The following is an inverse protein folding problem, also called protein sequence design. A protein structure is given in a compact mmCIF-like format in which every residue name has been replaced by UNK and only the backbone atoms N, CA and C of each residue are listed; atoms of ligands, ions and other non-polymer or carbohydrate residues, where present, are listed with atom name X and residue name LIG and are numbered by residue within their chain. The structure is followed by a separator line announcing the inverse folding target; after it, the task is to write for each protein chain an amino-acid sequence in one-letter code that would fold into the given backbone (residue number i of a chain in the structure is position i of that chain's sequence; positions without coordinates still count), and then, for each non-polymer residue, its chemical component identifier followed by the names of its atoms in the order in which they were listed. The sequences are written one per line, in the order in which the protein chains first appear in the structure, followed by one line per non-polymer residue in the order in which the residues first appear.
data_IF_443306921693
#
_entry.id   IF_443306921693
#
_cell.length_a   1.000
_cell.length_b   1.000
_cell.length_c   1.000
_cell.angle_alpha   90.00
_cell.angle_beta   90.00
_cell.angle_gamma   90.00
#
_symmetry.space_group_name_H-M   'P 1'
#
loop_
_entity.id
_entity.type
_entity.pdbx_description
1 polymer ?
#
# COMPACT_ATOMS: atom_id res chain seq x y z
N UNK A 1 -19.01 -8.33 -28.82
CA UNK A 1 -17.90 -8.61 -27.54
C UNK A 1 -18.41 -9.83 -26.87
N UNK A 2 -17.45 -10.08 -26.35
CA UNK A 2 -17.72 -11.41 -25.55
C UNK A 2 -17.27 -11.29 -23.87
N UNK A 3 -18.44 -11.13 -22.94
CA UNK A 3 -18.55 -10.25 -21.84
C UNK A 3 -17.69 -10.90 -20.75
N UNK A 4 -17.36 -12.07 -20.82
CA UNK A 4 -16.24 -12.59 -19.95
C UNK A 4 -15.30 -11.91 -19.87
N UNK A 5 -14.85 -11.66 -20.87
CA UNK A 5 -13.58 -11.10 -21.17
C UNK A 5 -13.31 -9.45 -20.37
N UNK A 6 -14.57 -8.45 -19.86
CA UNK A 6 -14.74 -7.84 -19.34
C UNK A 6 -14.46 -7.89 -17.63
N UNK A 7 -15.18 -9.13 -17.59
CA UNK A 7 -14.99 -9.29 -16.30
C UNK A 7 -13.97 -9.87 -15.77
N UNK A 8 -12.89 -10.39 -16.03
CA UNK A 8 -11.81 -10.65 -15.99
C UNK A 8 -10.77 -10.02 -16.03
N UNK A 9 -10.49 -8.89 -16.84
CA UNK A 9 -9.83 -7.60 -17.14
C UNK A 9 -9.63 -6.43 -16.36
N UNK A 10 -8.92 -6.53 -15.44
CA UNK A 10 -8.81 -5.15 -14.19
C UNK A 10 -8.76 -3.53 -15.16
N UNK A 11 -8.44 -3.59 -15.90
CA UNK A 11 -8.34 -1.74 -16.89
C UNK A 11 -9.88 -1.90 -17.56
N UNK A 12 -11.18 -2.29 -17.01
CA UNK A 12 -12.30 -2.29 -18.23
C UNK A 12 -12.99 -0.89 -17.99
N UNK A 13 -13.02 -0.50 -16.69
CA UNK A 13 -13.14 1.22 -16.26
C UNK A 13 -12.40 2.10 -17.20
N UNK A 14 -11.25 1.79 -17.31
CA UNK A 14 -10.31 2.62 -18.40
C UNK A 14 -10.52 2.49 -19.67
N UNK A 15 -11.16 1.34 -20.32
CA UNK A 15 -11.41 1.04 -21.95
C UNK A 15 -13.04 1.47 -22.21
N UNK A 16 -14.13 1.02 -21.67
CA UNK A 16 -15.22 1.38 -21.70
C UNK A 16 -16.05 1.39 -20.14
N UNK A 17 -15.90 3.07 -19.63
CA UNK A 17 -16.13 3.07 -18.40
C UNK A 17 -17.65 2.72 -18.60
N UNK A 18 -18.73 3.12 -19.70
CA UNK A 18 -20.27 3.37 -20.01
C UNK A 18 -21.13 1.54 -19.57
N UNK A 19 -19.70 0.41 -20.03
CA UNK A 19 -20.45 -0.64 -19.73
C UNK A 19 -20.42 -1.21 -18.20
N UNK A 20 -19.37 -0.66 -17.93
CA UNK A 20 -19.25 -0.78 -16.37
C UNK A 20 -20.16 -0.05 -15.55
N UNK A 21 -20.35 1.26 -15.81
CA UNK A 21 -21.56 2.09 -15.33
C UNK A 21 -22.77 1.22 -15.15
N UNK A 22 -23.40 1.13 -16.70
CA UNK A 22 -24.24 0.12 -17.13
C UNK A 22 -24.64 -1.43 -16.49
N UNK A 23 -23.69 -1.90 -15.64
CA UNK A 23 -23.11 -3.27 -15.02
C UNK A 23 -23.67 -2.77 -13.18
N UNK A 24 -22.67 -1.83 -12.84
CA UNK A 24 -23.12 -1.61 -11.57
C UNK A 24 -24.66 -0.83 -11.57
N UNK A 25 -25.49 -0.35 -12.42
CA UNK A 25 -26.49 -0.18 -12.08
C UNK A 25 -27.82 -1.13 -12.40
N UNK A 26 -27.36 -2.71 -13.53
CA UNK A 26 -28.23 -3.53 -12.78
C UNK A 26 -27.82 -4.75 -11.86
N UNK A 27 -26.65 -3.96 -11.00
CA UNK A 27 -26.21 -5.47 -10.31
C UNK A 27 -26.97 -4.86 -8.95
N UNK A 28 -27.73 -6.19 -8.90
CA UNK A 28 -28.69 -6.76 -7.44
C UNK A 28 -27.83 -6.81 -6.13
N UNK A 29 -26.44 -7.49 -5.96
CA UNK A 29 -25.54 -7.61 -4.91
C UNK A 29 -25.19 -6.21 -4.31
N UNK A 30 -24.34 -5.52 -5.64
CA UNK A 30 -24.34 -3.60 -4.98
C UNK A 30 -25.83 -2.81 -4.55
N UNK A 31 -26.94 -3.32 -5.07
CA UNK A 31 -28.02 -2.42 -4.38
C UNK A 31 -28.58 -2.85 -2.97
N UNK A 32 -28.18 -4.41 -2.94
CA UNK A 32 -28.62 -4.91 -1.49
C UNK A 32 -27.23 -4.49 -0.31
N UNK A 33 -25.95 -3.73 -0.63
CA UNK A 33 -25.25 -3.43 0.08
C UNK A 33 -25.51 -2.56 0.97
N UNK A 34 -25.48 -2.89 2.38
CA UNK A 34 -25.73 -1.71 3.03
C UNK A 34 -24.54 -1.43 3.64
N UNK A 35 -24.39 -0.27 3.40
CA UNK A 35 -23.08 0.59 3.89
C UNK A 35 -22.99 0.41 5.24
N UNK A 36 -22.05 -0.30 6.06
CA UNK A 36 -21.51 -0.34 6.85
C UNK A 36 -20.50 0.24 7.27
N UNK A 37 -20.39 1.44 8.58
CA UNK A 37 -18.91 2.41 8.72
C UNK A 37 -18.12 1.27 9.51
N UNK A 38 -17.24 0.18 8.77
CA UNK A 38 -16.60 -0.53 9.54
C UNK A 38 -14.97 0.55 10.31
N UNK A 39 -15.26 0.01 11.43
CA UNK A 39 -14.43 1.15 12.62
C UNK A 39 -13.21 -0.14 13.06
N UNK A 40 -12.68 -0.64 12.01
CA UNK A 40 -11.91 -2.03 12.18
C UNK A 40 -10.58 -1.74 13.57
N UNK A 41 -10.43 -0.10 13.77
CA UNK A 41 -9.34 0.49 14.44
C UNK A 41 -9.75 0.72 16.09
N UNK A 42 -11.36 1.47 15.63
CA UNK A 42 -12.10 1.31 16.95
C UNK A 42 -12.13 0.92 18.28
N UNK A 43 -11.93 -0.19 17.92
CA UNK A 43 -11.87 -1.06 19.21
C UNK A 43 -10.24 -1.79 18.58
N UNK A 44 -9.27 -1.56 19.11
CA UNK A 44 -7.85 -1.99 18.91
C UNK A 44 -7.95 -3.35 19.63
N UNK A 45 -8.22 -4.46 18.91
CA UNK A 45 -8.25 -5.68 19.36
C UNK A 45 -6.83 -6.13 19.61
N UNK A 46 -5.75 -5.60 19.43
CA UNK A 46 -4.21 -5.56 19.88
C UNK A 46 -4.53 -5.47 21.92
N UNK A 47 -4.04 -6.49 22.33
CA UNK A 47 -4.14 -6.54 23.82
C UNK A 47 -2.50 -5.68 23.70
N UNK A 48 -2.54 -4.78 24.63
CA UNK A 48 -1.04 -4.19 24.98
C UNK A 48 0.20 -5.44 25.25
N UNK A 49 -0.31 -6.45 25.29
CA UNK A 49 0.57 -7.56 25.66
C UNK A 49 1.88 -7.73 24.62
N UNK A 50 1.80 -6.62 23.38
CA UNK A 50 3.29 -7.10 22.86
C UNK A 50 4.51 -5.39 22.78
N UNK A 51 3.82 -4.47 23.55
CA UNK A 51 4.82 -3.81 23.76
C UNK A 51 6.42 -4.00 24.70
N UNK A 52 6.51 -5.21 25.03
CA UNK A 52 7.92 -5.41 25.37
C UNK A 52 8.81 -5.66 24.59
N UNK A 53 8.06 -6.70 23.38
CA UNK A 53 9.06 -7.18 22.26
C UNK A 53 8.67 -6.03 21.45
N UNK A 54 7.95 -5.28 20.87
CA UNK A 54 8.15 -4.31 19.96
C UNK A 54 9.24 -3.03 20.65
N UNK A 55 9.08 -2.69 21.94
CA UNK A 55 9.81 -1.97 22.69
C UNK A 55 11.55 -2.08 22.60
N UNK A 56 11.96 -3.44 22.60
CA UNK A 56 13.17 -4.43 22.56
C UNK A 56 13.58 -4.33 21.23
N UNK A 57 12.61 -4.62 19.93
CA UNK A 57 12.92 -4.69 19.07
C UNK A 57 13.35 -2.75 18.37
N UNK A 58 12.89 -1.88 18.81
CA UNK A 58 13.05 -0.55 18.51
C UNK A 58 14.31 -0.24 19.37
N UNK A 59 14.94 -0.51 20.29
CA UNK A 59 15.94 -0.53 21.18
C UNK A 59 16.82 -1.12 20.78
N UNK A 60 16.59 -2.53 20.09
CA UNK A 60 18.15 -2.86 19.01
C UNK A 60 17.99 -1.50 18.06
N UNK A 61 17.42 -1.55 17.06
CA UNK A 61 17.40 -1.26 15.95
C UNK A 61 18.27 0.32 16.44
N UNK A 62 17.97 1.03 17.48
CA UNK A 62 18.14 2.55 17.64
C UNK A 62 20.03 2.44 18.01
N UNK A 63 20.17 1.00 18.82
CA UNK A 63 21.78 0.70 19.45
C UNK A 63 22.27 0.40 18.33
N UNK A 64 22.30 -0.26 17.20
CA UNK A 64 22.41 -1.19 15.65
C UNK A 64 22.58 0.79 15.27
N UNK A 65 24.22 1.10 15.47
CA UNK A 65 24.94 1.97 14.48
C UNK A 65 24.48 1.87 13.25
N UNK A 66 23.96 2.56 12.96
CA UNK A 66 23.58 2.21 11.01
C UNK A 66 25.06 2.58 10.45
N UNK A 67 25.07 1.18 9.68
CA UNK A 67 26.25 0.96 9.10
C UNK A 67 26.72 1.88 7.95
N UNK A 68 27.17 2.80 8.33
CA UNK A 68 27.45 4.09 7.08
C UNK A 68 28.14 3.90 5.96
N UNK A 69 28.45 2.59 5.78
CA UNK A 69 28.38 1.74 4.65
C UNK A 69 28.15 2.09 3.14
N UNK A 70 26.87 2.79 3.30
CA UNK A 70 25.97 3.21 2.58
C UNK A 70 26.35 4.58 1.79
N UNK A 71 26.47 5.38 2.21
CA UNK A 71 27.36 6.64 2.34
C UNK A 71 28.11 6.79 1.02
N UNK A 72 29.61 6.21 1.68
CA UNK A 72 30.66 6.35 0.78
C UNK A 72 30.23 5.75 -0.87
N UNK A 73 29.35 4.63 -0.88
CA UNK A 73 29.29 4.04 -1.99
C UNK A 73 28.47 4.75 -2.85
N UNK A 74 27.69 5.93 -2.29
CA UNK A 74 26.82 6.94 -3.21
C UNK A 74 27.99 8.23 -3.57
N UNK A 75 29.12 8.29 -3.10
CA UNK A 75 29.91 9.33 -3.22
C UNK A 75 30.89 8.84 -4.18
N UNK A 76 31.40 7.49 -4.23
CA UNK A 76 31.78 6.96 -5.69
C UNK A 76 30.93 6.87 -6.69
N UNK A 77 29.93 6.49 -6.75
CA UNK A 77 29.13 6.26 -7.64
C UNK A 77 28.92 8.02 -8.73
N UNK A 78 29.29 9.07 -7.93
CA UNK A 78 28.76 10.38 -8.60
C UNK A 78 30.17 11.32 -8.53
N UNK A 79 31.10 10.95 -9.76
CA UNK A 79 32.59 11.63 -9.93
C UNK A 79 31.86 12.99 -10.33
N UNK A 80 30.79 13.38 -10.88
CA UNK A 80 30.74 14.79 -11.26
C UNK A 80 30.52 16.05 -10.39
N UNK A 81 30.31 15.64 -8.96
CA UNK A 81 30.33 16.57 -7.55
C UNK A 81 31.50 17.58 -7.48
N UNK A 82 32.76 16.41 -7.31
CA UNK A 82 34.09 17.16 -7.29
C UNK A 82 34.38 18.36 -8.34
N UNK A 83 33.78 19.04 -9.18
CA UNK A 83 34.06 19.37 -10.31
C UNK A 83 33.44 21.11 -10.12
N UNK A 84 33.12 21.64 -8.84
CA UNK A 84 32.30 22.95 -9.00
C UNK A 84 33.76 23.51 -7.77
N UNK A 85 34.74 24.64 -8.37
CA UNK A 85 35.25 25.39 -7.85
C UNK A 85 35.22 26.36 -8.94
#
# INVERSE_FOLDING_TARGET
MNPFAHRTNPFVMMLDPEAVISAMEESKPLRSLAGRVCRPLDKPLIPTLFNTTIREFDAAIDEEEFMDSGIEAYADAQPGLSAVH
#
